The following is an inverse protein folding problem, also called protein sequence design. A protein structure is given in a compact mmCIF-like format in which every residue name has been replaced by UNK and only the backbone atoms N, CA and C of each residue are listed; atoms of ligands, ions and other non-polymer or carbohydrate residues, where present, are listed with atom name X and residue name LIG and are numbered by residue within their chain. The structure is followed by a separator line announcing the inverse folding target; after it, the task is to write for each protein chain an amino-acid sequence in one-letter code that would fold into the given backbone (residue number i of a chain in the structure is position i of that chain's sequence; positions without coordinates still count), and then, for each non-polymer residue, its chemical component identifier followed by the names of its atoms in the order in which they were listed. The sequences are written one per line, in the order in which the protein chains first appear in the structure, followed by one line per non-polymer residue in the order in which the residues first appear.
data_IF_608695842232
#
_entry.id   IF_608695842232
#
_cell.length_a   1.000
_cell.length_b   1.000
_cell.length_c   1.000
_cell.angle_alpha   90.00
_cell.angle_beta   90.00
_cell.angle_gamma   90.00
#
_symmetry.space_group_name_H-M   'P 1'
#
loop_
_entity.id
_entity.type
_entity.pdbx_description
1 polymer ?
#
# COMPACT_ATOMS: atom_id res chain seq x y z
N UNK A 1 -27.97 29.39 -9.30
CA UNK A 1 -26.39 28.22 -9.48
C UNK A 1 -25.48 28.98 -8.66
N UNK A 2 -24.94 28.74 -7.27
CA UNK A 2 -24.42 29.08 -6.80
C UNK A 2 -23.23 28.12 -6.92
N UNK A 3 -21.84 29.30 -7.30
CA UNK A 3 -20.31 29.16 -7.40
C UNK A 3 -19.98 28.04 -6.53
N UNK A 4 -19.41 26.94 -6.77
CA UNK A 4 -19.08 25.53 -6.34
C UNK A 4 -17.82 25.90 -5.10
N UNK A 5 -17.64 27.11 -5.11
CA UNK A 5 -16.40 27.34 -4.17
C UNK A 5 -16.50 28.30 -3.37
N UNK A 6 -16.74 28.66 -2.04
CA UNK A 6 -17.17 30.10 -1.32
C UNK A 6 -15.98 31.00 -1.48
N UNK A 7 -14.67 30.58 -1.62
CA UNK A 7 -13.20 31.09 -1.65
C UNK A 7 -12.50 30.72 -2.34
N UNK A 8 -11.19 31.58 -3.01
CA UNK A 8 -10.30 31.06 -3.49
C UNK A 8 -9.60 29.88 -3.04
N UNK A 9 -9.19 29.92 -2.11
CA UNK A 9 -8.59 28.75 -1.50
C UNK A 9 -9.06 27.09 -1.51
N UNK A 10 -10.93 27.88 -0.97
CA UNK A 10 -11.70 26.34 -0.98
C UNK A 10 -11.45 25.83 -2.39
N UNK A 11 -11.34 26.65 -3.43
CA UNK A 11 -11.50 26.43 -4.87
C UNK A 11 -9.59 25.19 -5.33
N UNK A 12 -8.65 25.95 -4.82
CA UNK A 12 -6.99 25.23 -4.77
C UNK A 12 -7.47 23.78 -3.61
N UNK A 13 -7.77 23.85 -2.88
CA UNK A 13 -8.32 22.84 -2.07
C UNK A 13 -9.01 21.73 -2.75
N UNK A 14 -9.86 21.56 -2.90
CA UNK A 14 -10.83 21.50 -3.61
C UNK A 14 -10.65 20.49 -5.31
N UNK A 15 -10.14 21.60 -6.03
CA UNK A 15 -9.62 21.06 -7.65
C UNK A 15 -8.43 20.60 -7.56
N UNK A 16 -7.61 20.84 -6.57
CA UNK A 16 -5.72 20.35 -6.94
C UNK A 16 -5.01 19.36 -5.68
N UNK A 17 -5.57 19.97 -4.50
CA UNK A 17 -5.23 19.13 -3.45
C UNK A 17 -5.79 18.59 -2.94
N UNK A 18 -6.88 18.13 -2.96
CA UNK A 18 -7.89 17.04 -2.10
C UNK A 18 -7.40 15.74 -2.92
N UNK A 19 -7.31 15.50 -4.75
CA UNK A 19 -7.13 14.54 -5.92
C UNK A 19 -5.79 13.79 -5.34
N UNK A 20 -5.13 14.78 -4.82
CA UNK A 20 -3.72 14.12 -4.25
C UNK A 20 -3.78 13.49 -3.22
N UNK A 21 -4.55 13.39 -2.53
CA UNK A 21 -4.79 12.37 -1.17
C UNK A 21 -4.80 11.15 -1.62
N UNK A 22 -4.09 10.07 -1.05
CA UNK A 22 -4.13 8.56 -1.15
C UNK A 22 -3.46 8.32 -2.67
N UNK A 23 -2.99 9.46 -2.91
CA UNK A 23 -2.37 9.29 -4.18
C UNK A 23 -0.82 9.40 -4.64
N UNK A 24 0.02 8.84 -4.94
CA UNK A 24 1.43 8.86 -5.59
C UNK A 24 1.52 10.27 -5.95
N UNK A 25 2.44 10.94 -5.71
CA UNK A 25 2.54 11.98 -6.28
C UNK A 25 4.03 12.60 -6.46
N UNK A 26 4.53 11.75 -7.58
CA UNK A 26 5.85 11.97 -8.14
C UNK A 26 7.15 13.06 -7.64
N UNK A 27 6.50 14.27 -7.70
CA UNK A 27 7.65 15.19 -6.93
C UNK A 27 7.79 14.92 -5.67
N UNK A 28 7.23 14.39 -4.90
CA UNK A 28 7.70 14.04 -3.76
C UNK A 28 7.71 12.29 -3.59
N UNK A 29 7.93 11.83 -4.48
CA UNK A 29 8.63 10.30 -4.59
C UNK A 29 7.76 9.57 -3.44
N UNK A 30 6.22 9.89 -3.36
CA UNK A 30 5.87 9.23 -2.51
C UNK A 30 3.87 8.99 -2.05
N UNK A 31 3.11 9.45 -1.42
CA UNK A 31 1.89 9.09 -1.33
C UNK A 31 1.33 10.18 -0.34
N UNK A 32 0.80 11.38 -0.54
CA UNK A 32 0.35 12.14 0.02
C UNK A 32 -0.72 11.66 0.75
N UNK A 33 -0.46 11.87 2.13
CA UNK A 33 -1.55 11.36 3.30
C UNK A 33 -2.62 12.50 3.83
N UNK A 34 -2.17 13.88 3.72
CA UNK A 34 -2.60 15.05 4.32
C UNK A 34 -1.74 16.43 3.84
N UNK A 35 -2.52 17.23 3.58
CA UNK A 35 -1.55 18.41 3.54
C UNK A 35 -2.08 18.96 4.33
N UNK A 36 -1.80 20.36 5.07
CA UNK A 36 -2.01 21.73 5.32
C UNK A 36 -0.94 23.19 5.55
N UNK A 37 -1.21 24.24 6.16
CA UNK A 37 -1.04 25.51 5.75
C UNK A 37 -0.67 26.16 4.53
N UNK A 38 -1.64 25.74 3.33
CA UNK A 38 -1.88 25.86 1.92
C UNK A 38 -1.98 28.16 2.33
N UNK A 39 -0.80 28.14 1.75
CA UNK A 39 -0.90 29.61 2.00
C UNK A 39 -0.70 30.13 0.58
N UNK A 40 -1.44 31.60 -0.16
CA UNK A 40 -0.58 32.40 -1.36
C UNK A 40 0.78 32.93 -1.31
N UNK A 41 1.56 32.71 -2.29
CA UNK A 41 2.70 33.48 -2.66
C UNK A 41 2.42 34.99 -3.14
N UNK A 42 1.22 35.53 -3.43
CA UNK A 42 0.54 36.80 -4.14
C UNK A 42 -0.39 36.91 -3.81
N UNK A 43 -0.98 38.16 -3.49
CA UNK A 43 -2.13 38.83 -2.82
C UNK A 43 -3.35 38.97 -4.39
N UNK A 44 -2.41 38.65 -5.36
CA UNK A 44 -3.52 38.76 -6.69
C UNK A 44 -2.87 37.55 -7.90
N UNK A 45 -4.28 36.68 -7.89
CA UNK A 45 -4.14 35.99 -9.40
C UNK A 45 -3.02 36.51 -10.72
N UNK A 46 -3.06 35.71 -11.41
CA UNK A 46 -2.74 36.54 -12.79
C UNK A 46 -3.23 35.92 -14.22
N UNK A 47 -4.03 36.32 -14.56
CA UNK A 47 -4.81 35.80 -15.61
C UNK A 47 -3.53 35.84 -16.91
N UNK A 48 -3.88 34.62 -17.80
CA UNK A 48 -2.25 34.70 -18.47
C UNK A 48 -2.96 34.30 -20.20
N UNK A 49 -2.57 35.01 -21.06
CA UNK A 49 -3.39 34.91 -22.03
C UNK A 49 -4.93 35.58 -21.93
N UNK A 50 -5.42 34.65 -23.20
CA UNK A 50 -6.73 34.74 -23.61
C UNK A 50 -7.69 33.64 -22.67
N UNK A 51 -6.72 32.95 -21.46
CA UNK A 51 -8.07 31.91 -20.95
C UNK A 51 -8.81 32.74 -20.09
N UNK A 52 -9.51 32.44 -19.29
CA UNK A 52 -10.71 32.87 -18.32
C UNK A 52 -10.17 32.20 -17.22
N UNK A 53 -9.18 31.46 -16.90
CA UNK A 53 -8.40 31.40 -15.74
C UNK A 53 -7.43 31.95 -14.62
N UNK A 54 -7.33 32.21 -13.60
CA UNK A 54 -6.29 32.97 -13.10
C UNK A 54 -5.42 31.65 -12.40
N UNK A 55 -4.68 32.20 -12.98
CA UNK A 55 -2.91 31.70 -11.93
C UNK A 55 -2.65 31.82 -11.06
N UNK A 56 -1.94 31.68 -9.72
CA UNK A 56 -1.19 31.49 -8.56
C UNK A 56 -0.80 30.73 -7.98
N UNK A 57 0.37 31.33 -7.16
CA UNK A 57 1.20 30.28 -6.83
C UNK A 57 1.19 29.92 -5.19
N UNK A 58 1.18 28.58 -4.56
CA UNK A 58 0.79 28.11 -3.33
C UNK A 58 1.73 27.72 -2.78
N UNK A 59 2.15 27.63 -1.51
CA UNK A 59 2.80 26.94 -0.61
C UNK A 59 2.09 26.06 0.19
N UNK A 60 2.17 24.82 0.39
CA UNK A 60 1.56 23.67 1.16
C UNK A 60 2.56 22.52 1.84
N UNK A 61 2.13 22.83 2.84
CA UNK A 61 2.93 21.24 3.24
C UNK A 61 2.23 19.82 3.34
N UNK A 62 3.27 18.69 2.95
CA UNK A 62 2.37 17.43 2.65
C UNK A 62 2.97 16.96 3.42
N UNK A 63 1.79 15.78 4.47
CA UNK A 63 2.41 15.01 5.20
C UNK A 63 2.59 13.43 4.09
N UNK A 64 3.70 12.83 3.84
CA UNK A 64 3.93 12.02 2.48
C UNK A 64 4.58 10.64 3.25
N UNK A 65 3.50 9.59 2.84
CA UNK A 65 4.15 8.31 3.01
C UNK A 65 5.25 7.97 2.25
N UNK A 66 6.10 7.65 2.28
CA UNK A 66 7.99 7.26 1.50
C UNK A 66 8.23 6.21 1.79
N UNK A 67 7.70 4.79 1.28
CA UNK A 67 8.64 3.38 1.14
C UNK A 67 9.60 3.68 0.51
N UNK A 68 10.78 3.34 0.72
CA UNK A 68 11.96 3.43 -0.16
C UNK A 68 12.82 1.36 -0.27
N UNK A 69 13.51 1.23 -1.01
CA UNK A 69 13.73 0.14 -1.26
C UNK A 69 14.96 -0.05 -0.43
N UNK A 70 15.30 -1.26 0.46
CA UNK A 70 15.77 -1.38 1.60
C UNK A 70 15.21 -1.55 2.72
N UNK A 71 14.27 -0.61 2.82
CA UNK A 71 13.32 -0.26 4.04
C UNK A 71 12.91 -1.82 4.71
N UNK A 72 12.76 -1.86 5.80
CA UNK A 72 12.22 -3.18 6.75
C UNK A 72 10.44 -2.72 6.82
N UNK A 73 9.53 -3.53 6.31
CA UNK A 73 8.72 -3.19 6.81
C UNK A 73 7.60 -4.08 7.40
N UNK A 74 6.33 -4.25 8.17
CA UNK A 74 5.76 -5.23 8.71
C UNK A 74 4.17 -5.03 7.63
N UNK A 75 4.85 -6.77 7.34
CA UNK A 75 2.45 -6.49 6.54
C UNK A 75 1.94 -7.93 7.20
N UNK A 76 0.43 -7.98 7.24
CA UNK A 76 -0.36 -8.77 7.68
C UNK A 76 -0.56 -9.59 5.92
N UNK A 77 -0.86 -10.83 6.10
CA UNK A 77 -0.72 -12.05 5.04
C UNK A 77 -2.26 -11.63 4.82
N UNK A 78 -2.22 -11.10 3.38
CA UNK A 78 -4.42 -11.04 2.85
C UNK A 78 -4.37 -12.13 1.99
N UNK A 79 -3.64 -11.77 1.09
CA UNK A 79 -3.93 -12.87 -0.18
C UNK A 79 -2.45 -13.87 -0.56
N UNK A 80 -2.85 -15.22 -1.00
CA UNK A 80 -1.96 -16.40 -1.08
C UNK A 80 -2.00 -16.81 -2.51
N UNK A 81 -1.44 -17.02 -3.31
CA UNK A 81 -1.12 -18.02 -4.20
C UNK A 81 -0.37 -18.55 -4.33
N UNK A 82 0.15 -20.11 -5.45
CA UNK A 82 1.18 -20.85 -5.42
C UNK A 82 2.22 -19.86 -6.08
N UNK A 83 2.20 -19.05 -6.41
CA UNK A 83 2.96 -18.26 -7.43
C UNK A 83 3.44 -17.14 -6.15
N UNK A 84 2.79 -16.51 -5.52
CA UNK A 84 3.17 -15.36 -4.79
C UNK A 84 2.39 -15.02 -3.30
N UNK A 85 2.53 -14.51 -2.28
CA UNK A 85 1.86 -13.71 -0.99
C UNK A 85 1.84 -12.45 -1.64
N UNK A 86 0.60 -12.31 -0.96
CA UNK A 86 0.07 -11.04 -1.01
C UNK A 86 0.04 -10.50 0.77
N UNK A 87 0.45 -9.24 0.67
CA UNK A 87 0.67 -8.43 2.52
C UNK A 87 -0.08 -7.08 2.45
N UNK A 88 -0.66 -7.08 3.34
CA UNK A 88 -1.13 -5.34 3.58
C UNK A 88 0.01 -4.87 4.96
N UNK A 89 0.17 -3.58 4.18
CA UNK A 89 0.94 -2.79 5.62
C UNK A 89 0.06 -2.05 5.79
N UNK A 90 -0.24 -1.48 7.39
CA UNK A 90 -0.73 -0.53 8.32
C UNK A 90 -2.47 -0.83 7.39
N UNK A 91 -3.01 -2.09 6.93
CA UNK A 91 -4.16 -2.33 6.60
C UNK A 91 -4.84 -1.57 4.94
N UNK A 92 -3.48 -0.67 4.48
CA UNK A 92 -3.71 -0.23 3.49
C UNK A 92 -3.37 -0.22 2.21
N UNK A 93 -2.00 -0.77 2.27
CA UNK A 93 -0.82 -0.67 1.02
C UNK A 93 -0.49 -2.12 1.27
N UNK A 94 -0.81 -2.50 -0.27
CA UNK A 94 -0.59 -3.70 -0.78
C UNK A 94 0.75 -4.03 -1.24
N UNK A 95 1.36 -5.39 -1.21
CA UNK A 95 2.81 -5.90 -1.07
C UNK A 95 2.61 -7.18 -2.02
N UNK A 96 3.23 -7.04 -3.39
CA UNK A 96 2.99 -8.82 -3.45
C UNK A 96 4.90 -8.91 -3.20
N UNK A 97 4.68 -10.55 -2.66
CA UNK A 97 6.45 -11.04 -2.78
C UNK A 97 5.46 -12.40 -3.61
N UNK A 98 6.77 -11.66 -4.74
CA UNK A 98 6.91 -13.32 -5.92
C UNK A 98 7.39 -14.62 -5.36
N UNK A 99 7.33 -15.68 -5.70
CA UNK A 99 7.44 -17.07 -5.28
C UNK A 99 9.31 -16.76 -5.29
N UNK A 100 10.11 -16.03 -6.15
CA UNK A 100 11.67 -15.68 -6.37
C UNK A 100 12.66 -15.18 -4.80
N UNK A 101 11.63 -14.54 -4.11
CA UNK A 101 11.58 -13.66 -2.95
C UNK A 101 11.31 -14.47 -1.50
N UNK A 102 10.37 -15.29 -1.91
CA UNK A 102 10.18 -16.11 -0.71
C UNK A 102 11.10 -17.66 -0.09
N UNK A 103 11.36 -17.80 1.19
CA UNK A 103 12.77 -18.64 1.28
C UNK A 103 11.90 -19.54 0.50
N UNK A 104 12.96 -20.61 0.64
CA UNK A 104 12.84 -21.96 0.10
C UNK A 104 12.75 -23.44 0.91
N UNK A 105 12.27 -22.72 1.91
CA UNK A 105 12.02 -23.76 2.84
C UNK A 105 10.10 -23.67 2.89
N UNK A 106 10.22 -22.79 2.63
CA UNK A 106 8.53 -22.65 1.94
C UNK A 106 7.75 -23.31 1.46
N UNK A 107 6.76 -23.95 1.54
CA UNK A 107 5.65 -24.54 0.77
C UNK A 107 4.07 -24.04 0.47
N UNK A 108 3.47 -24.37 -0.47
CA UNK A 108 2.65 -24.23 -0.67
C UNK A 108 1.72 -25.47 -0.79
N UNK A 109 0.59 -25.08 0.21
CA UNK A 109 -0.55 -26.37 0.04
C UNK A 109 -1.36 -26.34 0.02
N UNK A 110 -2.30 -27.14 -1.26
CA UNK A 110 -3.48 -26.73 -1.76
C UNK A 110 -4.13 -27.44 -0.81
N UNK A 111 -5.24 -26.64 -0.25
CA UNK A 111 -6.66 -27.13 0.46
C UNK A 111 -7.84 -27.90 -0.92
N UNK A 112 -7.65 -29.26 -0.97
CA UNK A 112 -8.58 -29.94 -1.62
C UNK A 112 -10.15 -29.58 -1.61
N UNK A 113 -11.01 -28.99 -2.10
CA UNK A 113 -11.78 -28.37 -1.46
C UNK A 113 -13.20 -29.51 -1.25
N UNK A 114 -13.40 -29.79 -0.07
CA UNK A 114 -14.59 -30.68 0.21
C UNK A 114 -15.33 -30.31 -1.46
N UNK A 115 -15.82 -32.11 -1.61
CA UNK A 115 -17.16 -31.93 -2.60
C UNK A 115 -18.02 -31.29 -1.84
N UNK A 116 -18.62 -30.18 -2.14
CA UNK A 116 -20.02 -29.73 -1.74
C UNK A 116 -20.85 -30.54 -2.74
N UNK A 117 -21.00 -31.90 -1.79
CA UNK A 117 -22.18 -32.68 -1.37
C UNK A 117 -23.36 -31.23 -2.21
N UNK A 118 -24.22 -31.24 -3.08
CA UNK A 118 -25.44 -30.52 -3.99
C UNK A 118 -26.94 -30.56 -3.02
N UNK A 119 -27.39 -29.45 -2.59
CA UNK A 119 -28.57 -28.86 -3.15
C UNK A 119 -28.60 -27.27 -2.84
N UNK A 120 -29.66 -26.45 -3.15
CA UNK A 120 -30.63 -25.48 -3.05
C UNK A 120 -29.39 -24.23 -3.47
N UNK A 121 -30.28 -23.70 -4.60
CA UNK A 121 -30.38 -22.37 -5.38
C UNK A 121 -30.35 -20.88 -4.13
N UNK A 122 -29.41 -20.03 -4.31
CA UNK A 122 -30.14 -18.65 -3.97
C UNK A 122 -29.09 -18.04 -5.12
N UNK A 123 -29.16 -17.40 -5.80
CA UNK A 123 -28.65 -16.42 -6.70
C UNK A 123 -28.45 -14.77 -5.67
N UNK A 124 -27.57 -14.36 -5.16
CA UNK A 124 -27.45 -13.46 -4.82
C UNK A 124 -26.23 -12.36 -5.66
N UNK A 125 -26.66 -11.53 -6.37
CA UNK A 125 -25.45 -10.75 -6.72
C UNK A 125 -24.72 -9.84 -6.00
N UNK A 126 -23.42 -10.20 -6.17
CA UNK A 126 -22.42 -8.83 -5.39
C UNK A 126 -21.46 -9.13 -4.78
N UNK A 127 -20.97 -9.35 -5.07
CA UNK A 127 -19.09 -9.50 -4.58
C UNK A 127 -17.88 -10.24 -5.31
N UNK A 128 -17.26 -9.45 -5.86
CA UNK A 128 -16.35 -9.17 -6.64
C UNK A 128 -14.91 -9.76 -6.11
N UNK A 129 -14.45 -10.58 -6.28
CA UNK A 129 -12.59 -11.27 -6.20
C UNK A 129 -12.74 -12.09 -5.05
N UNK A 130 -13.15 -13.11 -4.99
CA UNK A 130 -12.96 -14.37 -3.87
C UNK A 130 -12.50 -15.20 -5.52
N UNK A 131 -11.20 -15.10 -5.52
CA UNK A 131 -10.09 -16.17 -6.57
C UNK A 131 -9.49 -17.05 -5.24
N UNK A 132 -10.29 -17.70 -4.73
CA UNK A 132 -9.81 -18.68 -3.59
C UNK A 132 -9.24 -19.57 -3.95
N UNK A 133 -7.83 -19.65 -4.63
CA UNK A 133 -7.24 -21.03 -4.68
C UNK A 133 -7.15 -21.49 -3.43
N UNK A 134 -7.97 -22.35 -2.57
CA UNK A 134 -8.02 -22.73 -1.75
C UNK A 134 -6.70 -23.80 -1.22
N UNK A 135 -6.38 -22.72 -0.16
CA UNK A 135 -4.81 -22.77 -0.20
C UNK A 135 -3.95 -21.96 0.73
N UNK A 136 -2.66 -22.63 1.20
CA UNK A 136 -1.91 -21.38 2.43
C UNK A 136 -0.58 -21.78 2.35
N UNK A 137 0.08 -20.64 2.91
CA UNK A 137 2.25 -20.99 2.94
C UNK A 137 1.63 -21.47 4.19
N UNK A 138 3.09 -22.15 4.22
CA UNK A 138 3.26 -22.68 5.35
C UNK A 138 5.21 -22.68 5.34
N UNK A 139 5.65 -21.99 5.87
CA UNK A 139 6.93 -22.37 6.60
C UNK A 139 7.85 -23.24 6.64
N UNK A 140 9.19 -23.52 6.66
CA UNK A 140 10.04 -24.96 6.53
C UNK A 140 9.88 -25.24 8.53
N UNK A 141 9.10 -24.58 9.59
CA UNK A 141 8.63 -25.51 10.71
C UNK A 141 7.32 -26.29 9.93
N UNK A 142 7.05 -26.18 9.17
CA UNK A 142 5.51 -26.76 9.09
C UNK A 142 4.33 -25.50 9.53
N UNK A 143 4.47 -24.33 9.81
CA UNK A 143 3.88 -23.63 10.36
C UNK A 143 2.91 -22.47 9.27
N UNK A 144 2.11 -22.90 9.35
CA UNK A 144 0.69 -21.70 8.50
C UNK A 144 0.87 -20.09 8.85
N UNK A 145 1.23 -19.93 7.50
CA UNK A 145 1.93 -18.18 7.30
C UNK A 145 -0.01 -17.58 7.27
N UNK A 146 -0.24 -17.17 8.59
CA UNK A 146 -1.34 -16.33 9.09
C UNK A 146 -0.98 -15.18 9.65
N UNK A 147 0.39 -14.64 9.73
CA UNK A 147 0.55 -13.77 11.11
C UNK A 147 1.44 -12.63 10.47
N UNK A 148 1.44 -11.73 11.07
CA UNK A 148 2.46 -10.73 10.21
C UNK A 148 3.25 -10.95 9.92
N UNK A 149 4.36 -10.86 8.63
CA UNK A 149 5.74 -11.08 7.93
C UNK A 149 6.27 -9.54 8.21
N UNK A 150 7.70 -9.66 8.44
CA UNK A 150 8.24 -8.60 8.05
C UNK A 150 9.03 -8.76 6.96
N UNK A 151 9.21 -8.03 5.91
CA UNK A 151 9.61 -7.88 4.94
C UNK A 151 10.73 -6.58 4.46
N UNK A 152 11.26 -7.19 3.10
CA UNK A 152 12.50 -5.73 2.72
C UNK A 152 11.64 -5.54 1.61
N UNK A 153 11.76 -4.18 1.63
CA UNK A 153 10.64 -3.18 0.53
C UNK A 153 12.23 -3.13 -0.68
N UNK A 154 11.66 -3.98 -2.26
CA UNK A 154 12.55 -4.13 -3.21
C UNK A 154 12.40 -3.01 -4.21
N UNK A 155 10.95 -2.87 -4.48
CA UNK A 155 10.40 -1.46 -5.60
C UNK A 155 9.04 -0.93 -4.60
N UNK A 156 9.32 0.13 -5.50
CA UNK A 156 7.54 0.92 -5.16
C UNK A 156 6.78 0.78 -6.71
N UNK A 157 5.71 0.54 -6.90
CA UNK A 157 5.47 0.85 -8.18
C UNK A 157 3.86 2.01 -7.99
N UNK A 158 4.28 2.43 -8.50
CA UNK A 158 2.84 3.34 -8.70
C UNK A 158 1.88 2.99 -10.08
N UNK A 159 0.98 3.01 -9.76
CA UNK A 159 0.05 2.90 -10.97
C UNK A 159 -1.50 3.41 -11.03
N UNK A 160 -0.91 4.26 -11.29
CA UNK A 160 -2.08 5.63 -11.57
C UNK A 160 -2.77 6.15 -9.96
N UNK A 161 -3.86 5.99 -9.39
CA UNK A 161 -3.94 6.75 -8.28
C UNK A 161 -4.00 5.42 -7.08
N UNK A 162 -3.49 4.28 -7.41
CA UNK A 162 -2.94 3.01 -6.13
C UNK A 162 -1.39 3.04 -6.34
N UNK A 163 -0.92 2.30 -5.16
CA UNK A 163 0.71 2.07 -4.85
C UNK A 163 0.78 0.39 -4.66
N UNK A 164 1.68 -0.18 -5.05
CA UNK A 164 1.71 -1.68 -4.98
C UNK A 164 3.22 -1.52 -4.88
N UNK A 165 3.69 -2.12 -3.24
CA UNK A 165 4.93 -2.20 -3.50
C UNK A 165 5.38 -3.68 -3.76
N UNK A 166 6.78 -4.14 -4.31
CA UNK A 166 7.48 -5.13 -4.77
C UNK A 166 8.37 -5.95 -2.93
N UNK A 167 8.10 -6.94 -2.87
CA UNK A 167 9.01 -7.27 -0.99
C UNK A 167 9.83 -8.50 -1.27
N UNK A 168 10.37 -8.67 -0.07
CA UNK A 168 11.14 -9.73 -0.10
C UNK A 168 11.87 -10.38 1.11
N UNK A 169 10.92 -11.31 1.72
CA UNK A 169 11.00 -12.60 2.93
C UNK A 169 13.01 -12.74 2.66
N UNK A 170 13.52 -12.72 2.10
CA UNK A 170 14.93 -13.36 1.92
C UNK A 170 15.43 -12.79 3.05
N UNK A 171 16.85 -13.07 3.82
CA UNK A 171 17.38 -12.29 4.47
C UNK A 171 16.80 -11.62 5.88
N UNK A 172 15.67 -11.44 6.03
CA UNK A 172 14.88 -11.18 6.98
C UNK A 172 15.12 -11.80 8.51
N UNK A 173 15.24 -13.11 8.26
CA UNK A 173 15.33 -13.84 9.43
C UNK A 173 16.79 -14.09 10.10
N UNK A 174 17.07 -13.67 9.97
CA UNK A 174 18.72 -13.79 10.56
C UNK A 174 18.35 -12.83 11.76
N UNK A 175 18.21 -13.34 12.88
CA UNK A 175 18.15 -13.92 14.74
C UNK A 175 19.45 -13.37 14.62
N UNK A 176 19.83 -12.47 14.91
CA UNK A 176 21.08 -12.22 15.98
C UNK A 176 20.70 -13.18 17.35
N UNK A 177 21.92 -13.64 17.53
CA UNK A 177 21.60 -14.38 18.76
C UNK A 177 22.10 -13.60 19.95
N UNK A 178 21.12 -12.93 20.75
CA UNK A 178 21.65 -12.19 21.82
C UNK A 178 22.69 -12.48 22.34
N UNK A 179 23.75 -12.18 22.36
CA UNK A 179 25.11 -13.00 23.35
C UNK A 179 24.74 -12.72 24.65
N UNK A 180 24.67 -13.82 25.05
CA UNK A 180 24.22 -14.38 26.41
C UNK A 180 24.97 -13.25 27.24
N UNK A 181 24.53 -12.45 28.07
CA UNK A 181 25.30 -11.62 29.12
C UNK A 181 25.78 -12.67 30.19
N UNK A 182 27.07 -12.90 29.80
CA UNK A 182 27.47 -13.35 31.14
C UNK A 182 27.84 -12.36 32.79
N UNK A 183 26.86 -13.33 33.47
CA UNK A 183 26.98 -12.59 34.84
C UNK A 183 28.20 -12.46 35.13
N UNK A 184 28.91 -11.50 35.46
CA UNK A 184 30.53 -11.40 36.21
C UNK A 184 30.46 -11.54 37.58
N UNK A 185 30.72 -12.12 38.32
CA UNK A 185 30.80 -12.13 40.04
C UNK A 185 31.74 -10.81 40.58
#
# INVERSE_FOLDING_TARGET
PQSPHITPLSGIQKDHLDPLLMSYFEPVNGVVLAYRNTTFESDCARIVGESPFAHVWVSVEFLVWRPVKGMLLKGWVNMAGASHVGLLVENTWNVAIPRERIPEGWRWVEEVGMEVDGDAAAVGEGEEGTGVDGGYWVDGDGKKIEAFRKFKVEAVKAMGHMVSMEGSLLGVEKRRKKPRRERAK
#
